data_IF_407010312398
#
_entry.id   IF_407010312398
#
_cell.length_a   1.000
_cell.length_b   1.000
_cell.length_c   1.000
_cell.angle_alpha   90.00
_cell.angle_beta   90.00
_cell.angle_gamma   90.00
#
_symmetry.space_group_name_H-M   'P 1'
#
loop_
_entity.id
_entity.type
_entity.pdbx_description
1 polymer ?
#
# COMPACT_ATOMS: atom_id res chain seq x y z
N UNK A 1 -15.17 -7.24 24.76
CA UNK A 1 -14.40 -5.98 24.93
C UNK A 1 -13.81 -4.89 23.52
N UNK A 2 -14.08 -3.86 23.33
CA UNK A 2 -13.92 -2.79 21.91
C UNK A 2 -12.34 -1.99 23.48
N UNK A 3 -11.49 -1.88 22.65
CA UNK A 3 -10.14 -1.15 23.20
C UNK A 3 -10.12 -0.05 22.10
N UNK A 4 -9.95 1.14 22.10
CA UNK A 4 -9.86 1.95 21.44
C UNK A 4 -8.81 3.21 21.97
N UNK A 5 -7.73 2.97 20.38
CA UNK A 5 -6.06 3.18 20.75
C UNK A 5 -6.11 4.86 19.64
N UNK A 6 -6.15 5.47 20.18
CA UNK A 6 -6.33 6.84 19.91
C UNK A 6 -5.30 8.09 19.26
N UNK A 7 -4.21 7.29 19.32
CA UNK A 7 -2.66 7.61 19.15
C UNK A 7 -2.06 6.63 18.57
N UNK A 8 -1.36 6.89 17.04
CA UNK A 8 -0.52 5.50 16.21
C UNK A 8 0.74 5.50 16.96
N UNK A 9 0.71 5.96 17.75
CA UNK A 9 2.31 6.04 18.60
C UNK A 9 2.55 5.37 19.34
N UNK A 10 1.21 5.44 19.91
CA UNK A 10 0.83 4.60 21.23
C UNK A 10 0.55 3.22 20.85
N UNK A 11 0.46 2.86 19.70
CA UNK A 11 -0.23 1.43 19.26
C UNK A 11 0.77 0.61 19.91
N UNK A 12 1.65 0.13 19.84
CA UNK A 12 2.72 -0.46 20.31
C UNK A 12 2.59 -1.03 21.97
N UNK A 13 2.71 -0.12 22.45
CA UNK A 13 2.33 0.16 24.19
C UNK A 13 0.89 -0.67 24.48
N UNK A 14 -0.22 -0.21 23.50
CA UNK A 14 -1.49 -0.59 23.87
C UNK A 14 -2.14 -1.74 23.31
N UNK A 15 -1.00 -2.34 22.52
CA UNK A 15 -1.34 -3.91 21.54
C UNK A 15 -0.67 -5.07 23.00
N UNK A 16 0.68 -4.26 23.27
CA UNK A 16 1.25 -4.95 24.56
C UNK A 16 0.36 -5.07 25.64
N UNK A 17 -0.34 -3.96 26.34
CA UNK A 17 -1.30 -4.08 27.25
C UNK A 17 -2.78 -4.90 27.13
N UNK A 18 -3.02 -4.82 25.88
CA UNK A 18 -4.32 -4.95 25.71
C UNK A 18 -4.27 -6.72 25.17
N UNK A 19 -3.37 -7.18 24.54
CA UNK A 19 -3.77 -8.79 24.02
C UNK A 19 -4.90 -8.91 23.42
N UNK A 20 -4.73 -7.90 21.96
CA UNK A 20 -6.07 -8.19 21.59
C UNK A 20 -6.25 -9.99 20.71
N UNK A 21 -7.63 -10.24 20.56
CA UNK A 21 -8.00 -11.25 19.63
C UNK A 21 -8.24 -11.10 18.62
N UNK A 22 -8.26 -9.93 18.15
CA UNK A 22 -8.83 -9.47 16.83
C UNK A 22 -8.25 -7.99 16.70
N UNK A 23 -6.92 -7.84 15.62
CA UNK A 23 -6.69 -6.65 15.37
C UNK A 23 -6.97 -6.11 14.06
N UNK A 24 -7.85 -4.82 13.98
CA UNK A 24 -8.67 -4.00 12.98
C UNK A 24 -7.29 -2.82 12.47
N UNK A 25 -6.88 -2.58 11.38
CA UNK A 25 -5.97 -1.16 11.83
C UNK A 25 -5.66 -1.40 9.32
N UNK A 26 -5.52 0.28 9.43
CA UNK A 26 -5.13 0.90 8.70
C UNK A 26 -4.20 0.61 7.89
N UNK A 27 -3.86 -0.39 6.37
CA UNK A 27 -1.88 -0.48 6.25
C UNK A 27 -1.34 0.07 6.40
N UNK A 28 -1.38 1.42 6.79
CA UNK A 28 -0.27 1.98 7.12
C UNK A 28 0.38 1.46 8.69
N UNK A 29 -0.40 1.01 9.04
CA UNK A 29 0.38 0.54 10.27
C UNK A 29 0.63 -0.89 10.36
N UNK A 30 0.51 -1.42 9.08
CA UNK A 30 1.36 -3.16 9.08
C UNK A 30 2.63 -2.62 8.24
N UNK A 31 2.66 -1.71 7.22
CA UNK A 31 3.53 -0.68 6.97
C UNK A 31 4.56 -0.57 7.82
N UNK A 32 4.53 0.25 8.87
CA UNK A 32 5.19 0.31 10.39
C UNK A 32 5.49 -0.81 10.96
N UNK A 33 4.67 -1.41 11.34
CA UNK A 33 5.20 -3.18 11.76
C UNK A 33 6.50 -3.46 11.02
N UNK A 34 5.97 -3.75 9.34
CA UNK A 34 6.63 -4.46 8.48
C UNK A 34 8.47 -3.88 8.69
N UNK A 35 8.38 -2.08 8.39
CA UNK A 35 9.32 -1.64 8.16
C UNK A 35 10.36 -1.61 10.09
N UNK A 36 9.54 -1.72 11.36
CA UNK A 36 10.57 -2.05 12.18
C UNK A 36 10.83 -3.61 12.44
N UNK A 37 10.27 -4.45 11.79
CA UNK A 37 11.07 -5.92 12.07
C UNK A 37 12.04 -5.54 11.00
N UNK A 38 11.99 -5.23 9.97
CA UNK A 38 13.07 -4.88 8.84
C UNK A 38 14.35 -4.43 9.60
N UNK A 39 14.03 -3.09 10.18
CA UNK A 39 15.02 -2.27 10.91
C UNK A 39 15.30 -2.94 11.97
N UNK A 40 15.11 -3.97 12.86
CA UNK A 40 15.65 -4.72 14.10
C UNK A 40 16.54 -5.86 13.58
N UNK A 41 16.28 -6.19 12.34
CA UNK A 41 16.98 -7.62 11.64
C UNK A 41 18.24 -6.96 10.83
N UNK A 42 18.68 -5.58 11.34
CA UNK A 42 20.14 -4.89 10.72
C UNK A 42 21.23 -5.79 11.40
N UNK A 43 22.29 -5.89 10.48
CA UNK A 43 23.60 -6.50 11.07
C UNK A 43 23.52 -8.00 11.26
N UNK A 44 25.01 -7.89 10.86
CA UNK A 44 25.07 -9.86 11.13
C UNK A 44 25.74 -10.13 12.35
N UNK A 45 24.85 -11.11 12.87
CA UNK A 45 24.34 -12.25 12.34
C UNK A 45 22.55 -12.37 12.00
N UNK A 46 21.78 -11.10 12.70
CA UNK A 46 20.91 -11.48 12.59
C UNK A 46 20.10 -11.01 11.20
N UNK A 47 20.65 -10.41 10.49
CA UNK A 47 19.78 -10.80 8.85
C UNK A 47 20.04 -11.72 8.21
N UNK A 48 21.20 -12.35 8.23
CA UNK A 48 20.92 -13.32 7.76
C UNK A 48 20.04 -14.75 8.52
N UNK A 49 19.78 -15.05 9.67
CA UNK A 49 18.55 -15.41 9.93
C UNK A 49 17.42 -15.02 9.97
N UNK A 50 16.93 -13.99 9.78
CA UNK A 50 15.74 -12.93 9.38
C UNK A 50 15.79 -13.27 7.98
N UNK A 51 16.45 -13.37 7.05
CA UNK A 51 16.01 -13.71 5.68
C UNK A 51 15.95 -15.15 5.45
N UNK A 52 16.88 -15.87 6.25
CA UNK A 52 16.66 -17.52 6.34
C UNK A 52 15.41 -18.00 6.75
N UNK A 53 15.03 -17.28 7.95
CA UNK A 53 13.44 -17.33 8.35
C UNK A 53 12.19 -17.16 7.04
N UNK A 54 12.51 -15.73 6.56
CA UNK A 54 11.60 -15.46 5.82
C UNK A 54 11.55 -16.38 4.41
N UNK A 55 12.79 -16.95 4.14
CA UNK A 55 12.80 -18.15 3.00
C UNK A 55 12.11 -19.20 3.33
N UNK A 56 11.88 -19.89 4.80
CA UNK A 56 11.32 -21.01 5.17
C UNK A 56 9.93 -20.61 5.37
N UNK A 57 9.44 -19.15 5.64
CA UNK A 57 7.73 -18.52 5.68
C UNK A 57 7.44 -18.92 4.29
N UNK A 58 7.97 -18.41 3.45
CA UNK A 58 7.47 -18.09 1.67
C UNK A 58 7.43 -19.68 1.00
N UNK A 59 7.98 -21.03 2.03
CA UNK A 59 7.89 -22.36 1.21
C UNK A 59 6.52 -22.95 2.02
N UNK A 60 6.30 -22.34 2.97
CA UNK A 60 5.11 -23.00 3.56
C UNK A 60 4.18 -22.10 3.70
N UNK A 61 4.28 -20.86 2.94
CA UNK A 61 2.81 -20.19 2.44
C UNK A 61 1.65 -21.17 1.83
N UNK A 62 1.75 -21.68 1.22
CA UNK A 62 0.20 -22.33 0.61
C UNK A 62 -0.41 -23.16 2.19
N UNK A 63 0.68 -23.73 2.22
CA UNK A 63 0.06 -23.65 4.27
C UNK A 63 -0.68 -23.37 5.21
N UNK A 64 0.22 -22.03 5.01
CA UNK A 64 -0.43 -20.93 5.74
C UNK A 64 -1.96 -20.62 5.55
N UNK A 65 -1.83 -20.05 3.83
CA UNK A 65 -3.17 -19.41 2.99
C UNK A 65 -4.36 -20.18 3.40
N UNK A 66 -4.13 -22.00 3.39
CA UNK A 66 -5.23 -22.85 3.66
C UNK A 66 -5.44 -22.83 5.29
N UNK A 67 -5.08 -21.70 6.03
CA UNK A 67 -5.90 -21.62 7.17
C UNK A 67 -4.33 -22.73 8.61
N UNK A 68 -3.50 -23.72 7.67
CA UNK A 68 -2.78 -24.54 8.19
C UNK A 68 -1.32 -24.10 9.35
N UNK A 69 -1.54 -24.52 9.96
CA UNK A 69 0.21 -24.47 10.94
C UNK A 69 1.14 -25.55 10.65
N UNK A 70 2.46 -25.09 9.89
CA UNK A 70 3.34 -25.31 8.98
C UNK A 70 4.08 -26.42 10.57
N UNK A 71 4.11 -27.72 10.24
CA UNK A 71 4.59 -28.67 11.33
C UNK A 71 6.05 -28.92 11.08
N UNK A 72 7.20 -28.58 10.31
CA UNK A 72 8.23 -28.76 9.88
C UNK A 72 9.40 -27.95 10.85
N UNK A 73 10.16 -28.59 11.50
CA UNK A 73 11.21 -28.54 12.19
C UNK A 73 12.04 -27.10 11.90
N UNK A 74 11.92 -26.67 10.81
CA UNK A 74 12.85 -25.77 9.96
C UNK A 74 11.53 -24.29 10.43
N UNK A 75 10.59 -24.60 10.30
CA UNK A 75 9.30 -23.51 10.39
C UNK A 75 9.21 -23.29 11.97
N UNK A 76 9.54 -24.59 13.07
CA UNK A 76 9.62 -24.45 14.36
C UNK A 76 10.31 -23.65 14.89
N UNK A 77 11.54 -23.56 14.45
CA UNK A 77 12.71 -23.30 14.17
C UNK A 77 12.97 -21.20 13.78
N UNK A 78 12.47 -21.26 12.78
CA UNK A 78 12.15 -19.64 11.80
C UNK A 78 11.31 -19.10 13.47
N UNK A 79 10.18 -19.95 13.25
CA UNK A 79 9.30 -19.19 14.45
C UNK A 79 10.02 -18.75 15.70
N UNK A 80 10.72 -19.68 16.31
CA UNK A 80 10.88 -19.65 17.65
C UNK A 80 12.10 -18.45 17.40
N UNK A 81 13.14 -18.04 16.71
CA UNK A 81 13.78 -16.94 16.23
C UNK A 81 13.14 -16.30 15.89
N UNK A 82 12.33 -15.43 15.08
CA UNK A 82 11.73 -14.73 14.28
C UNK A 82 10.10 -14.26 14.31
N UNK A 83 9.67 -15.60 14.07
CA UNK A 83 8.26 -15.27 13.99
C UNK A 83 7.45 -14.68 15.08
N UNK A 84 7.47 -15.66 15.82
CA UNK A 84 6.79 -15.32 17.58
C UNK A 84 7.30 -13.67 17.74
N UNK A 85 9.02 -13.34 17.51
CA UNK A 85 9.10 -12.17 18.12
C UNK A 85 8.10 -11.09 17.62
N UNK A 86 7.84 -11.00 16.30
CA UNK A 86 7.55 -10.16 15.48
C UNK A 86 5.45 -10.52 15.96
N UNK A 87 5.37 -11.32 16.14
CA UNK A 87 3.70 -11.73 16.32
C UNK A 87 3.57 -10.87 17.99
N UNK A 88 4.40 -11.40 18.89
CA UNK A 88 4.31 -10.80 20.55
C UNK A 88 4.86 -9.47 20.07
N UNK A 89 5.37 -8.57 19.55
CA UNK A 89 5.26 -7.04 19.21
C UNK A 89 4.23 -6.30 18.68
N UNK A 90 3.19 -7.51 18.20
CA UNK A 90 1.50 -7.17 18.08
C UNK A 90 0.51 -7.74 19.45
N UNK A 91 0.89 -7.76 20.57
CA UNK A 91 0.19 -8.39 21.39
C UNK A 91 0.62 -10.28 21.84
N UNK A 92 0.70 -10.89 20.60
CA UNK A 92 1.29 -12.16 20.82
C UNK A 92 0.07 -12.92 20.57
N UNK A 93 -1.37 -12.10 20.91
CA UNK A 93 -2.57 -13.15 21.07
C UNK A 93 -3.89 -13.18 19.81
N UNK A 94 -3.00 -11.95 19.01
CA UNK A 94 -3.93 -11.65 17.99
C UNK A 94 -4.22 -13.05 16.91
N UNK A 95 -5.50 -13.61 16.97
CA UNK A 95 -5.67 -14.41 16.34
C UNK A 95 -6.25 -14.07 14.40
N UNK A 96 -7.00 -13.06 14.71
CA UNK A 96 -7.15 -12.54 13.56
C UNK A 96 -7.28 -11.04 12.94
N UNK A 97 -6.45 -10.74 11.88
CA UNK A 97 -5.81 -9.81 11.33
C UNK A 97 -6.67 -9.28 10.10
N UNK A 98 -7.22 -7.72 10.67
CA UNK A 98 -8.47 -7.30 9.66
C UNK A 98 -7.38 -5.68 9.08
N UNK A 99 -7.60 -5.72 7.81
CA UNK A 99 -7.59 -4.71 7.10
C UNK A 99 -7.78 -4.07 6.08
N UNK A 100 -8.36 -2.83 6.36
CA UNK A 100 -9.33 -1.74 5.46
C UNK A 100 -8.92 -0.21 5.42
N UNK A 101 -9.75 0.76 4.65
CA UNK A 101 -9.93 1.75 4.10
C UNK A 101 -8.73 2.20 3.23
N UNK A 102 -8.00 1.61 3.30
CA UNK A 102 -7.08 1.40 1.54
C UNK A 102 -6.40 -0.12 1.15
N UNK A 103 -5.67 -0.15 0.08
CA UNK A 103 -5.60 -1.15 -0.33
C UNK A 103 -4.12 -1.54 0.50
N UNK A 104 -4.13 -3.08 0.77
CA UNK A 104 -2.63 -3.83 2.26
C UNK A 104 -1.50 -3.40 0.90
N UNK A 105 -1.73 -4.04 0.18
CA UNK A 105 -0.81 -4.43 -1.23
C UNK A 105 -0.22 -5.78 -1.27
N UNK A 106 0.03 -6.58 -2.28
CA UNK A 106 0.18 -8.19 -2.11
C UNK A 106 1.91 -8.44 -1.35
N UNK A 107 2.70 -7.44 -2.06
CA UNK A 107 3.68 -8.03 -1.06
C UNK A 107 3.91 -7.45 0.27
N UNK A 108 3.20 -6.97 0.77
CA UNK A 108 2.76 -6.79 2.31
C UNK A 108 2.06 -8.21 2.68
N UNK A 109 0.86 -7.98 2.30
CA UNK A 109 0.17 -9.38 2.41
C UNK A 109 1.13 -10.57 2.38
N UNK A 110 1.74 -11.33 1.45
CA UNK A 110 2.32 -12.03 1.30
C UNK A 110 3.47 -12.21 2.49
N UNK A 111 3.95 -10.80 2.81
CA UNK A 111 5.20 -11.10 3.73
C UNK A 111 4.96 -11.29 5.17
N UNK A 112 3.39 -11.18 5.28
CA UNK A 112 2.86 -11.23 6.64
C UNK A 112 2.11 -13.02 6.58
N UNK A 113 1.99 -13.66 5.65
CA UNK A 113 1.49 -14.80 5.41
C UNK A 113 3.03 -15.29 5.63
N UNK A 114 4.07 -14.87 5.26
CA UNK A 114 5.69 -15.95 5.55
C UNK A 114 5.32 -15.86 6.64
N UNK A 115 5.25 -15.13 8.17
CA UNK A 115 5.62 -14.94 8.96
C UNK A 115 4.50 -15.29 10.05
N UNK A 116 3.56 -16.17 9.46
CA UNK A 116 2.48 -17.29 9.58
C UNK A 116 0.98 -16.19 10.17
N UNK A 117 0.77 -15.10 9.29
CA UNK A 117 -0.30 -13.97 9.79
C UNK A 117 -0.86 -13.86 8.52
N UNK A 118 -2.15 -14.02 8.67
CA UNK A 118 -3.20 -14.23 7.28
C UNK A 118 -3.97 -12.71 7.73
N UNK A 119 -3.54 -11.59 7.07
CA UNK A 119 -4.03 -10.42 7.24
C UNK A 119 -5.68 -10.27 5.94
N UNK A 120 -6.83 -10.13 6.64
CA UNK A 120 -7.98 -10.21 5.68
C UNK A 120 -8.11 -9.07 5.08
N UNK A 121 -7.97 -8.30 4.10
CA UNK A 121 -8.99 -7.30 3.89
C UNK A 121 -9.84 -7.26 2.98
N UNK A 122 -11.01 -5.77 3.91
CA UNK A 122 -11.89 -5.64 3.21
C UNK A 122 -12.29 -4.45 2.86
N UNK A 123 -13.52 -4.03 1.53
CA UNK A 123 -13.45 -3.42 1.28
C UNK A 123 -14.93 -2.58 1.65
N UNK A 124 -14.99 -1.54 1.46
CA UNK A 124 -16.45 -0.79 1.76
C UNK A 124 -15.93 0.41 2.11
N UNK A 125 -17.65 1.27 2.12
CA UNK A 125 -17.25 2.69 2.10
C UNK A 125 -18.07 3.41 3.13
N UNK A 126 -18.16 5.05 3.34
CA UNK A 126 -18.80 5.20 4.43
C UNK A 126 -20.53 5.30 4.03
N UNK A 127 -20.62 5.28 2.85
CA UNK A 127 -21.97 5.00 1.26
C UNK A 127 -22.33 3.29 1.52
N UNK A 128 -21.66 2.71 2.37
CA UNK A 128 -22.17 1.20 2.47
C UNK A 128 -22.37 0.52 3.42
N UNK A 129 -22.37 1.07 4.76
CA UNK A 129 -22.49 1.11 6.23
C UNK A 129 -21.48 0.04 6.45
N UNK A 130 -19.77 -0.11 6.68
CA UNK A 130 -19.19 -0.05 5.54
C UNK A 130 -19.05 -0.56 4.50
N UNK A 131 -19.13 -2.32 5.18
CA UNK A 131 -18.65 -3.56 4.25
C UNK A 131 -19.17 -4.17 2.86
N UNK A 132 -18.50 -4.02 2.30
CA UNK A 132 -19.21 -4.24 0.95
C UNK A 132 -18.41 -6.37 0.77
N UNK A 133 -17.60 -6.31 0.89
CA UNK A 133 -16.44 -7.68 0.54
C UNK A 133 -15.20 -7.71 1.61
N UNK A 134 -14.93 -8.70 2.33
CA UNK A 134 -14.01 -9.34 2.72
C UNK A 134 -13.93 -10.51 3.11
N UNK A 135 -11.95 -10.93 3.04
CA UNK A 135 -11.56 -11.93 3.56
C UNK A 135 -12.01 -12.59 4.45
N UNK A 136 -11.98 -13.95 4.86
CA UNK A 136 -12.47 -15.11 6.12
C UNK A 136 -11.75 -15.76 6.36
N UNK A 137 -11.49 -16.20 6.77
CA UNK A 137 -10.51 -17.37 7.50
C UNK A 137 -11.27 -18.37 6.34
N UNK A 138 -12.06 -18.75 6.06
CA UNK A 138 -12.51 -20.14 5.33
C UNK A 138 -12.67 -19.16 3.90
N UNK A 139 -12.84 -18.02 3.32
CA UNK A 139 -12.55 -17.81 1.75
C UNK A 139 -11.16 -16.51 2.00
N UNK A 140 -10.09 -17.07 1.83
CA UNK A 140 -8.83 -15.74 1.34
C UNK A 140 -7.96 -16.13 0.35
N UNK A 141 -7.78 -14.61 -0.57
CA UNK A 141 -7.08 -14.59 -1.29
C UNK A 141 -6.20 -13.25 -1.64
N UNK A 142 -5.20 -13.56 -1.50
CA UNK A 142 -3.84 -12.05 -1.27
C UNK A 142 -4.58 -11.62 -2.65
N UNK A 143 -4.24 -10.35 -2.30
CA UNK A 143 -4.61 -9.00 -3.72
C UNK A 143 -6.27 -8.95 -3.77
N UNK A 144 -6.86 -9.85 -3.39
CA UNK A 144 -8.67 -9.30 -3.13
C UNK A 144 -9.11 -8.89 -2.28
N UNK A 145 -10.30 -8.44 -2.16
CA UNK A 145 -10.87 -7.48 -0.70
C UNK A 145 -11.91 -8.73 -0.19
N UNK A 146 -11.65 -10.12 -1.19
CA UNK A 146 -12.50 -11.06 -0.48
C UNK A 146 -13.89 -11.38 -1.48
N UNK A 147 -14.90 -11.96 -0.65
CA UNK A 147 -16.02 -12.31 -1.90
C UNK A 147 -16.64 -11.26 -0.66
N UNK A 148 -18.00 -10.73 -1.68
CA UNK A 148 -18.99 -10.04 -1.55
C UNK A 148 -19.96 -10.54 -0.25
N UNK A 149 -20.23 -9.76 1.06
CA UNK A 149 -21.46 -10.35 1.65
C UNK A 149 -22.63 -10.54 1.21
N UNK A 150 -23.59 -11.50 1.80
CA UNK A 150 -24.59 -12.45 1.25
C UNK A 150 -25.92 -11.35 0.68
N UNK A 151 -25.82 -10.12 1.62
CA UNK A 151 -27.42 -9.62 1.36
C UNK A 151 -26.96 -8.51 0.19
N UNK A 152 -25.29 -8.26 -0.31
CA UNK A 152 -24.74 -7.04 -1.11
C UNK A 152 -24.35 -7.65 -2.67
N UNK A 153 -25.18 -6.98 -3.71
CA UNK A 153 -25.20 -7.19 -5.14
C UNK A 153 -24.08 -6.40 -5.35
N UNK A 154 -23.03 -6.85 -6.21
CA UNK A 154 -21.98 -6.21 -6.97
C UNK A 154 -21.80 -6.52 -8.07
N UNK A 155 -21.39 -5.53 -9.32
CA UNK A 155 -21.53 -6.06 -10.73
C UNK A 155 -20.11 -4.74 -11.24
N UNK A 156 -19.64 -5.26 -12.16
CA UNK A 156 -18.66 -4.53 -12.72
C UNK A 156 -19.40 -3.79 -13.78
N UNK A 157 -18.96 -2.41 -14.09
CA UNK A 157 -19.90 -1.43 -15.06
C UNK A 157 -18.62 -1.79 -16.26
N UNK A 158 -19.04 -1.53 -17.58
CA UNK A 158 -18.30 -1.72 -18.68
C UNK A 158 -16.30 -0.67 -18.50
N UNK A 159 -16.70 0.11 -17.90
CA UNK A 159 -15.55 1.02 -17.70
C UNK A 159 -14.54 0.64 -16.65
N UNK A 160 -15.31 -0.54 -15.91
CA UNK A 160 -14.16 -1.39 -14.82
C UNK A 160 -15.41 -0.58 -13.26
N UNK A 161 -16.11 0.13 -13.41
CA UNK A 161 -16.37 0.59 -12.34
C UNK A 161 -17.27 -0.28 -11.12
N UNK A 162 -16.76 -0.26 -9.96
CA UNK A 162 -17.48 -1.60 -9.12
C UNK A 162 -18.90 -0.46 -8.70
N UNK A 163 -20.04 -1.39 -9.19
CA UNK A 163 -21.46 -0.85 -8.99
C UNK A 163 -21.82 -1.80 -7.71
N UNK A 164 -22.71 -1.22 -6.76
CA UNK A 164 -23.19 -1.68 -5.53
C UNK A 164 -24.59 -1.69 -5.24
N UNK A 165 -25.27 -2.69 -5.07
CA UNK A 165 -26.49 -2.64 -4.63
C UNK A 165 -26.92 -3.54 -3.13
N UNK A 166 -27.97 -3.43 -2.03
CA UNK A 166 -27.81 -3.76 -1.34
C UNK A 166 -29.01 -3.08 0.07
N UNK A 167 -29.19 -3.23 1.23
CA UNK A 167 -29.60 -3.00 1.86
C UNK A 167 -28.89 -1.67 3.04
N UNK A 168 -27.53 -1.81 2.99
CA UNK A 168 -26.15 -0.98 3.71
C UNK A 168 -26.51 -0.02 2.90
N UNK A 169 -26.45 0.11 1.50
CA UNK A 169 -26.13 1.27 0.61
C UNK A 169 -26.87 2.43 0.98
N UNK A 170 -26.30 4.06 1.16
CA UNK A 170 -27.05 5.09 1.99
C UNK A 170 -28.24 5.63 0.82
N UNK A 171 -28.97 6.31 1.30
CA UNK A 171 -29.73 7.15 0.94
C UNK A 171 -29.79 8.43 -0.07
N UNK A 172 -28.75 8.83 0.47
CA UNK A 172 -28.10 9.47 -0.18
C UNK A 172 -27.41 10.98 0.36
N UNK A 173 -27.05 11.79 -0.21
CA UNK A 173 -25.80 12.96 0.27
C UNK A 173 -26.83 13.55 1.25
N UNK A 174 -26.56 14.29 2.19
CA UNK A 174 -27.17 15.29 3.08
C UNK A 174 -27.80 16.37 2.33
N UNK A 175 -28.43 17.26 2.11
CA UNK A 175 -28.53 18.69 1.37
C UNK A 175 -27.68 18.29 -0.19
N UNK A 176 -27.47 17.48 -0.52
CA UNK A 176 -26.70 17.68 -1.93
C UNK A 176 -27.37 16.18 -2.66
N UNK A 177 -28.29 16.85 -3.15
CA UNK A 177 -29.93 16.22 -4.38
C UNK A 177 -28.69 15.91 -5.78
N UNK A 178 -27.86 16.83 -6.13
CA UNK A 178 -27.83 16.61 -7.68
C UNK A 178 -26.26 15.64 -7.71
N UNK A 179 -25.71 15.56 -6.75
CA UNK A 179 -24.59 14.28 -5.92
C UNK A 179 -25.00 13.53 -5.49
N UNK A 180 -26.24 13.13 -4.79
CA UNK A 180 -26.89 11.86 -5.08
C UNK A 180 -27.35 11.44 -6.21
N UNK A 181 -27.97 12.13 -6.82
CA UNK A 181 -28.31 11.43 -8.61
C UNK A 181 -27.35 11.55 -9.06
N UNK A 182 -26.44 11.47 -8.97
CA UNK A 182 -25.21 11.28 -9.94
C UNK A 182 -24.33 10.31 -9.32
N UNK A 183 -24.62 9.68 -8.16
CA UNK A 183 -24.23 8.58 -7.41
C UNK A 183 -24.99 7.19 -7.27
N UNK A 184 -26.14 7.43 -7.17
CA UNK A 184 -27.26 6.46 -7.68
C UNK A 184 -28.16 6.02 -8.91
N UNK A 185 -28.09 5.19 -9.53
CA UNK A 185 -28.50 5.33 -11.00
C UNK A 185 -29.44 3.95 -10.66
N UNK A 186 -30.84 4.04 -11.14
CA UNK A 186 -31.41 2.53 -11.19
C UNK A 186 -31.32 1.75 -9.43
N UNK A 187 -31.32 1.82 -8.86
CA UNK A 187 -30.99 1.37 -7.66
C UNK A 187 -29.31 0.88 -7.35
N UNK A 188 -28.52 1.18 -8.32
CA UNK A 188 -27.14 1.13 -8.13
C UNK A 188 -26.47 2.04 -7.59
N UNK A 189 -25.79 1.86 -6.69
CA UNK A 189 -24.44 2.75 -5.83
C UNK A 189 -23.37 3.01 -6.80
N UNK A 190 -22.75 3.53 -7.45
CA UNK A 190 -21.48 3.98 -8.09
C UNK A 190 -20.16 4.36 -7.19
N UNK A 191 -19.45 3.68 -6.95
CA UNK A 191 -18.51 3.27 -5.98
C UNK A 191 -17.46 4.86 -6.38
N UNK A 192 -16.98 4.86 -7.32
CA UNK A 192 -16.57 5.26 -8.32
C UNK A 192 -14.48 4.60 -7.55
N UNK A 193 -14.82 3.36 -7.64
CA UNK A 193 -13.52 2.61 -7.65
C UNK A 193 -13.84 1.50 -8.43
N UNK A 194 -12.41 1.26 -9.40
CA UNK A 194 -12.22 0.25 -10.35
C UNK A 194 -12.03 -1.26 -9.81
N UNK A 195 -12.51 -2.09 -10.60
CA UNK A 195 -12.38 -3.64 -9.64
C UNK A 195 -12.49 -4.70 -11.06
N UNK A 196 -12.39 -5.59 -10.63
CA UNK A 196 -12.76 -6.94 -11.25
C UNK A 196 -13.21 -8.00 -10.24
N UNK A 197 -14.23 -8.42 -10.60
CA UNK A 197 -14.61 -10.24 -10.31
C UNK A 197 -14.32 -11.44 -10.98
N UNK A 198 -13.29 -11.74 -10.14
CA UNK A 198 -12.71 -13.32 -10.73
C UNK A 198 -13.97 -14.40 -10.77
N UNK A 199 -13.65 -15.41 -12.02
CA UNK A 199 -14.48 -16.72 -11.80
C UNK A 199 -15.02 -17.30 -10.19
N UNK A 200 -14.53 -17.29 -9.20
CA UNK A 200 -14.28 -17.26 -8.25
C UNK A 200 -14.98 -16.82 -7.02
N UNK A 201 -15.85 -15.59 -7.52
CA UNK A 201 -16.31 -14.40 -7.49
C UNK A 201 -15.75 -13.87 -6.18
N UNK A 202 -14.48 -13.67 -5.98
CA UNK A 202 -13.37 -12.59 -5.38
C UNK A 202 -13.30 -11.15 -6.31
N UNK A 203 -13.49 -10.16 -5.33
CA UNK A 203 -13.35 -8.91 -6.00
C UNK A 203 -12.30 -8.92 -5.61
N UNK A 204 -11.91 -7.89 -6.40
CA UNK A 204 -10.20 -7.08 -6.73
C UNK A 204 -10.54 -5.73 -7.02
N UNK A 205 -9.63 -4.49 -5.90
CA UNK A 205 -10.09 -3.53 -5.96
C UNK A 205 -8.74 -2.90 -7.07
N UNK A 206 -8.53 -2.22 -7.70
CA UNK A 206 -7.44 -2.06 -9.05
C UNK A 206 -7.01 -0.44 -8.32
N UNK A 207 -7.85 1.03 -8.13
CA UNK A 207 -7.57 2.13 -7.94
C UNK A 207 -8.87 2.71 -7.83
N UNK A 208 -8.95 4.44 -7.76
CA UNK A 208 -10.22 4.92 -8.06
C UNK A 208 -10.29 5.84 -9.24
N UNK A 209 -11.25 5.42 -9.96
CA UNK A 209 -11.61 5.86 -11.39
C UNK A 209 -10.55 7.29 -11.61
N UNK A 210 -11.21 8.24 -10.66
CA UNK A 210 -10.82 9.52 -10.47
C UNK A 210 -9.55 9.81 -10.71
N UNK A 211 -8.29 8.55 -10.23
CA UNK A 211 -6.74 8.46 -9.78
C UNK A 211 -6.00 7.59 -10.70
N UNK A 212 -6.99 7.28 -11.82
CA UNK A 212 -6.19 6.46 -12.69
C UNK A 212 -5.58 7.41 -13.47
N UNK A 213 -4.36 7.06 -13.86
CA UNK A 213 -3.38 8.11 -14.81
C UNK A 213 -3.89 7.74 -16.29
N UNK A 214 -4.42 8.35 -17.26
CA UNK A 214 -4.34 8.26 -18.44
C UNK A 214 -2.97 8.85 -19.49
N UNK A 215 -1.99 8.33 -19.76
CA UNK A 215 -0.91 8.48 -20.75
C UNK A 215 -1.36 9.08 -22.07
N UNK A 216 -0.61 9.95 -22.39
CA UNK A 216 -0.89 10.65 -24.07
C UNK A 216 -0.59 9.64 -24.81
N UNK A 217 -0.72 8.39 -24.67
CA UNK A 217 -0.63 6.43 -25.46
C UNK A 217 -1.82 6.45 -25.52
N UNK A 218 -2.90 6.87 -24.84
CA UNK A 218 -4.31 6.56 -24.13
C UNK A 218 -4.18 4.97 -23.48
N UNK A 219 -3.27 4.49 -23.15
CA UNK A 219 -3.18 3.34 -21.92
C UNK A 219 -3.44 4.22 -20.41
N UNK A 220 -4.68 3.52 -19.52
CA UNK A 220 -4.77 3.73 -18.38
C UNK A 220 -3.45 2.69 -17.54
N UNK A 221 -2.85 3.56 -16.12
CA UNK A 221 -2.59 3.22 -15.11
C UNK A 221 -2.83 3.49 -13.76
N UNK A 222 -2.36 2.19 -12.99
CA UNK A 222 -3.61 2.17 -12.08
C UNK A 222 -2.00 2.78 -10.98
N UNK A 223 -2.32 3.82 -10.42
CA UNK A 223 -1.32 4.29 -9.53
C UNK A 223 -0.75 3.76 -8.13
N UNK A 224 -1.65 3.41 -7.72
CA UNK A 224 -1.94 2.73 -5.92
C UNK A 224 -1.07 1.58 -5.68
N UNK A 225 -1.56 0.51 -6.55
CA UNK A 225 -0.68 -0.82 -6.71
C UNK A 225 1.29 -0.76 -6.78
N UNK A 226 1.38 0.39 -7.59
CA UNK A 226 2.79 0.78 -7.78
C UNK A 226 3.01 1.18 -6.82
N UNK A 227 2.89 2.59 -5.98
CA UNK A 227 3.03 3.04 -5.24
C UNK A 227 3.40 2.60 -4.16
N UNK A 228 2.27 1.35 -3.50
CA UNK A 228 2.07 0.46 -2.53
C UNK A 228 3.55 -0.29 -2.22
N UNK A 229 3.69 -1.02 -3.89
CA UNK A 229 4.95 -1.91 -3.73
C UNK A 229 6.30 -1.18 -4.04
N UNK A 230 6.40 0.20 -4.28
CA UNK A 230 7.35 1.53 -3.67
C UNK A 230 7.59 1.61 -2.27
N UNK A 231 6.54 1.91 -1.44
CA UNK A 231 6.79 2.12 -0.13
C UNK A 231 7.04 0.71 0.66
N UNK A 232 7.55 -0.20 0.11
CA UNK A 232 8.02 -1.43 1.46
C UNK A 232 9.51 -1.58 1.29
N UNK A 233 10.13 -0.01 0.30
CA UNK A 233 11.48 0.55 0.31
C UNK A 233 11.80 0.88 1.71
N UNK A 234 12.50 0.53 2.66
CA UNK A 234 12.74 1.97 3.49
C UNK A 234 13.67 3.08 3.30
N UNK A 235 13.65 3.39 2.28
CA UNK A 235 13.86 4.60 1.70
C UNK A 235 13.02 5.53 1.37
N UNK A 236 11.86 4.87 1.33
CA UNK A 236 10.69 5.74 0.59
C UNK A 236 9.52 6.39 1.75
N UNK A 237 9.62 7.50 1.77
CA UNK A 237 8.17 7.81 2.51
C UNK A 237 7.13 8.04 2.19
N UNK A 238 7.13 8.76 0.72
CA UNK A 238 5.72 8.81 -0.05
C UNK A 238 6.17 8.86 -1.14
N UNK A 239 5.70 7.61 -2.04
CA UNK A 239 5.74 7.95 -3.77
C UNK A 239 4.52 8.30 -4.12
N UNK A 240 4.53 9.35 -5.53
CA UNK A 240 3.43 9.92 -5.89
C UNK A 240 3.78 9.29 -7.71
N UNK A 241 2.86 8.52 -8.32
CA UNK A 241 3.10 8.34 -9.91
C UNK A 241 2.50 9.45 -10.38
N UNK A 242 3.69 9.83 -11.40
CA UNK A 242 3.26 10.78 -12.15
C UNK A 242 2.75 10.54 -14.26
N UNK A 243 1.84 10.71 -14.50
CA UNK A 243 1.81 10.91 -16.10
C UNK A 243 0.73 11.17 -16.62
N UNK A 244 -0.30 11.49 -16.15
CA UNK A 244 -1.47 12.11 -17.02
C UNK A 244 -1.58 13.03 -17.96
N UNK A 245 -1.91 12.30 -19.01
CA UNK A 245 -1.47 13.55 -20.60
C UNK A 245 0.17 13.36 -20.88
N UNK A 246 0.73 12.30 -20.17
CA UNK A 246 2.45 12.05 -20.44
C UNK A 246 2.59 11.21 -21.35
N UNK A 247 3.58 11.40 -22.10
CA UNK A 247 4.24 10.24 -22.90
C UNK A 247 4.44 8.27 -22.18
N UNK A 248 5.23 8.72 -21.33
CA UNK A 248 5.32 7.90 -19.90
C UNK A 248 5.32 8.39 -18.01
N UNK A 249 5.11 7.13 -17.70
CA UNK A 249 4.66 7.14 -16.04
C UNK A 249 6.50 7.61 -15.33
N UNK A 250 6.26 8.30 -14.54
CA UNK A 250 7.31 8.78 -13.50
C UNK A 250 7.00 8.86 -12.45
N UNK A 251 7.99 8.58 -10.90
CA UNK A 251 7.60 8.95 -9.71
C UNK A 251 8.14 10.07 -9.58
N UNK A 252 7.27 10.50 -8.61
CA UNK A 252 7.81 11.81 -7.34
C UNK A 252 8.26 11.02 -5.73
N UNK A 253 9.25 10.91 -5.06
CA UNK A 253 9.49 10.54 -3.94
C UNK A 253 9.59 11.20 -2.92
N UNK A 254 9.01 11.73 -1.81
CA UNK A 254 9.56 12.43 -0.76
C UNK A 254 10.53 11.02 0.11
N UNK A 255 11.39 11.54 0.43
CA UNK A 255 12.39 10.33 0.89
C UNK A 255 11.64 9.89 2.52
N UNK A 256 12.09 8.53 3.04
CA UNK A 256 12.20 8.50 4.57
C UNK A 256 13.46 9.19 5.31
N UNK A 257 13.60 10.63 5.36
CA UNK A 257 15.06 11.23 5.56
C UNK A 257 15.78 10.99 6.57
N UNK A 258 15.01 10.11 7.71
CA UNK A 258 15.82 9.28 8.82
C UNK A 258 16.58 8.23 8.13
N UNK A 259 16.31 7.01 7.56
CA UNK A 259 16.94 5.67 7.04
C UNK A 259 17.53 6.66 5.51
N UNK A 260 17.19 7.72 5.02
CA UNK A 260 18.60 8.21 4.03
C UNK A 260 19.63 8.95 4.21
N UNK A 261 19.02 9.55 5.60
CA UNK A 261 20.69 10.23 6.20
C UNK A 261 21.55 9.50 6.95
N UNK A 262 20.76 8.10 7.84
CA UNK A 262 21.43 7.37 8.19
C UNK A 262 22.20 6.72 7.24
N UNK A 263 21.43 6.39 5.63
CA UNK A 263 22.29 5.90 4.89
C UNK A 263 23.51 6.55 4.32
N UNK A 264 23.16 8.06 3.88
CA UNK A 264 24.06 8.88 3.55
C UNK A 264 25.25 8.75 4.14
N UNK A 265 25.30 9.03 5.51
CA UNK A 265 26.49 8.80 6.39
C UNK A 265 27.51 8.04 6.44
N UNK A 266 26.82 6.73 6.39
CA UNK A 266 27.48 5.29 6.10
C UNK A 266 28.04 4.98 4.60
N UNK A 267 27.77 5.80 3.77
CA UNK A 267 28.55 5.61 2.75
C UNK A 267 29.34 7.27 2.26
N UNK A 268 29.89 7.95 3.44
CA UNK A 268 30.74 9.12 3.64
C UNK A 268 30.09 9.94 2.73
N UNK A 269 28.97 10.37 2.56
CA UNK A 269 28.06 11.54 1.66
C UNK A 269 27.75 12.66 2.40
N UNK A 270 28.78 13.76 2.47
CA UNK A 270 28.72 14.79 3.11
C UNK A 270 27.16 15.94 2.69
N UNK A 271 26.37 16.55 3.41
CA UNK A 271 25.07 17.14 2.91
C UNK A 271 25.33 17.95 4.28
N UNK A 272 24.82 19.00 4.23
CA UNK A 272 24.31 20.78 4.84
C UNK A 272 22.72 20.41 4.68
N UNK A 273 22.25 20.13 3.84
CA UNK A 273 20.53 20.23 3.60
C UNK A 273 19.94 19.18 2.88
N UNK A 274 18.57 19.28 3.15
CA UNK A 274 17.78 18.05 2.61
C UNK A 274 17.52 18.14 0.74
N UNK A 275 17.42 19.84 0.17
CA UNK A 275 18.03 19.70 -1.45
C UNK A 275 19.15 19.43 -1.46
N UNK A 276 20.28 19.69 -1.14
CA UNK A 276 21.76 18.85 -1.52
C UNK A 276 22.03 17.19 -1.36
N UNK A 277 21.21 16.70 -0.32
CA UNK A 277 21.28 15.37 0.12
C UNK A 277 20.00 14.70 -1.18
N UNK A 278 19.34 15.29 -1.66
CA UNK A 278 18.35 14.45 -2.62
C UNK A 278 19.07 15.36 -4.18
N UNK A 279 19.81 15.62 -4.14
CA UNK A 279 20.62 16.06 -5.55
C UNK A 279 21.56 15.44 -6.09
N UNK A 280 22.33 13.91 -4.60
CA UNK A 280 23.37 13.65 -4.72
C UNK A 280 23.39 12.71 -5.69
N UNK A 281 24.23 12.67 -6.49
CA UNK A 281 24.11 11.27 -7.83
C UNK A 281 24.44 10.10 -7.13
N UNK A 282 25.14 9.72 -5.89
CA UNK A 282 24.71 8.43 -4.99
C UNK A 282 23.41 7.93 -4.49
N UNK A 283 22.55 9.54 -4.05
CA UNK A 283 21.62 8.97 -3.96
C UNK A 283 20.42 9.03 -4.81
N UNK A 284 20.63 9.80 -6.44
CA UNK A 284 19.70 9.17 -7.30
C UNK A 284 19.84 7.96 -7.50
N UNK A 285 21.30 7.46 -7.59
CA UNK A 285 21.39 6.12 -7.84
C UNK A 285 21.02 5.11 -7.05
N UNK A 286 20.66 5.30 -5.92
CA UNK A 286 19.67 4.68 -4.68
C UNK A 286 18.58 4.60 -5.05
N UNK A 287 17.75 5.33 -5.66
CA UNK A 287 16.59 5.17 -5.57
C UNK A 287 16.30 4.84 -6.88
N UNK A 288 16.76 5.08 -8.12
CA UNK A 288 16.51 4.39 -9.43
C UNK A 288 17.31 2.94 -9.21
N UNK A 289 17.64 2.18 -8.63
CA UNK A 289 17.60 1.02 -8.32
C UNK A 289 16.48 0.39 -7.68
N UNK A 290 16.16 1.37 -6.78
CA UNK A 290 14.75 0.82 -5.89
C UNK A 290 13.66 0.47 -7.11
N UNK A 291 13.55 1.65 -8.17
CA UNK A 291 12.55 1.77 -9.38
C UNK A 291 12.75 0.86 -9.71
N UNK A 292 14.09 0.32 -10.58
CA UNK A 292 14.10 -0.35 -11.46
C UNK A 292 13.65 -2.36 -11.08
N UNK A 293 13.83 -2.36 -9.38
CA UNK A 293 13.87 -3.48 -9.07
C UNK A 293 11.65 -3.64 -9.41
N UNK A 294 11.39 -2.48 -9.36
CA UNK A 294 10.10 -2.45 -9.20
C UNK A 294 9.11 -2.78 -10.82
N UNK A 295 10.25 -2.02 -11.55
CA UNK A 295 10.03 -2.19 -12.79
C UNK A 295 10.21 -3.56 -13.47
N UNK A 296 10.62 -4.73 -12.73
CA UNK A 296 10.72 -5.95 -13.35
C UNK A 296 9.38 -6.22 -13.55
N UNK A 297 8.64 -6.30 -12.82
CA UNK A 297 7.33 -6.87 -12.09
C UNK A 297 6.01 -6.17 -12.73
N UNK A 298 6.90 -4.92 -13.69
CA UNK A 298 5.53 -3.51 -14.06
C UNK A 298 5.45 -4.19 -15.63
N UNK A 299 4.09 -4.25 -16.27
CA UNK A 299 4.16 -3.84 -17.43
C UNK A 299 4.76 -2.93 -18.27
N UNK A 300 5.22 -2.98 -19.45
CA UNK A 300 5.59 -2.12 -20.46
C UNK A 300 5.28 -0.64 -20.69
N UNK A 301 4.02 -0.33 -20.51
CA UNK A 301 3.98 0.86 -20.23
C UNK A 301 3.53 1.67 -19.11
N UNK A 302 3.75 0.72 -17.90
CA UNK A 302 3.16 1.01 -16.46
C UNK A 302 5.06 0.97 -16.01
N UNK A 303 5.78 0.88 -16.84
CA UNK A 303 7.37 1.37 -16.20
C UNK A 303 7.59 2.43 -16.00
N UNK A 304 8.35 3.21 -15.17
CA UNK A 304 8.60 4.20 -14.15
C UNK A 304 9.81 4.78 -15.10
N UNK A 305 10.00 5.58 -16.01
CA UNK A 305 10.55 5.98 -16.78
C UNK A 305 12.08 7.19 -16.24
N UNK A 306 11.58 7.60 -14.70
CA UNK A 306 12.18 8.64 -13.93
C UNK A 306 11.65 8.74 -13.08
N UNK A 307 12.69 9.12 -12.14
CA UNK A 307 12.53 9.45 -10.59
C UNK A 307 13.13 11.31 -10.10
N UNK A 308 11.80 11.55 -9.81
CA UNK A 308 12.39 12.68 -8.83
C UNK A 308 11.90 12.89 -7.24
N UNK A 309 13.17 13.20 -6.97
CA UNK A 309 13.28 13.74 -5.32
C UNK A 309 13.01 14.77 -4.65
N UNK A 310 12.41 14.84 -3.75
CA UNK A 310 11.95 16.27 -3.60
C UNK A 310 12.27 15.95 -1.65
N UNK A 311 12.70 17.60 -1.53
CA UNK A 311 13.36 17.77 -0.08
C UNK A 311 12.14 17.85 1.00
N UNK A 312 11.02 18.06 0.52
CA UNK A 312 10.11 18.09 1.27
C UNK A 312 9.39 16.54 1.49
N UNK A 313 8.83 16.69 3.02
CA UNK A 313 8.44 15.14 3.58
C UNK A 313 6.67 15.64 3.15
N UNK A 314 5.71 14.25 2.78
CA UNK A 314 4.71 14.61 2.79
C UNK A 314 4.00 14.30 3.96
N UNK A 315 3.02 15.03 4.18
CA UNK A 315 2.35 15.27 5.59
C UNK A 315 1.21 15.47 5.79
N UNK A 316 0.00 15.55 7.08
CA UNK A 316 -1.13 15.65 7.05
C UNK A 316 -1.14 17.32 6.89
N UNK A 317 -0.01 17.48 7.59
CA UNK A 317 0.32 19.02 8.22
C UNK A 317 0.43 20.12 7.20
N UNK A 318 0.65 19.86 6.17
CA UNK A 318 1.23 20.33 4.92
C UNK A 318 0.59 20.09 3.76
N UNK A 319 -0.39 19.28 4.21
CA UNK A 319 -1.54 18.79 3.21
C UNK A 319 -1.26 18.19 1.82
N UNK A 320 -0.51 17.53 2.11
CA UNK A 320 0.13 16.88 1.14
C UNK A 320 -0.82 15.14 1.21
N UNK A 321 -1.00 15.07 2.63
CA UNK A 321 -1.91 13.69 3.04
C UNK A 321 -3.11 13.64 3.65
N UNK A 322 -3.75 13.18 3.74
CA UNK A 322 -5.00 13.10 4.28
C UNK A 322 -4.80 12.68 5.69
N UNK A 323 -5.99 13.39 6.26
CA UNK A 323 -5.95 12.51 7.82
C UNK A 323 -5.64 10.86 8.07
N UNK A 324 -6.30 10.10 7.21
CA UNK A 324 -6.39 8.11 6.82
C UNK A 324 -4.60 8.24 5.96
N UNK A 325 -3.14 9.43 6.00
CA UNK A 325 -2.31 9.42 5.02
C UNK A 325 -2.62 8.82 3.43
N UNK A 326 -3.96 8.90 3.37
CA UNK A 326 -3.79 8.99 1.53
C UNK A 326 -2.90 10.07 0.65
N UNK A 327 -2.75 9.92 -0.50
CA UNK A 327 -1.93 11.05 -0.86
C UNK A 327 -3.25 12.46 -1.65
N UNK A 328 -2.87 12.88 -1.67
CA UNK A 328 -4.00 14.46 -2.21
C UNK A 328 -2.93 14.98 -3.58
N UNK A 329 -2.95 14.10 -4.22
CA UNK A 329 -2.08 13.79 -5.63
C UNK A 329 -1.82 15.37 -6.38
N UNK A 330 -3.76 15.59 -6.47
CA UNK A 330 -3.70 17.13 -7.42
C UNK A 330 -3.14 18.40 -6.53
N UNK A 331 -2.92 18.25 -5.24
CA UNK A 331 -2.37 19.85 -4.20
C UNK A 331 -0.59 19.25 -4.66
N UNK A 332 -0.01 17.98 -4.51
CA UNK A 332 1.04 17.55 -4.17
C UNK A 332 1.59 18.29 -6.01
N UNK A 333 0.83 17.45 -7.20
CA UNK A 333 1.04 17.91 -8.41
C UNK A 333 1.37 19.03 -9.09
N UNK A 334 0.41 20.15 -8.47
CA UNK A 334 0.21 21.57 -8.17
C UNK A 334 1.32 22.32 -8.07
N UNK A 335 2.14 21.77 -6.52
CA UNK A 335 3.29 22.53 -5.68
C UNK A 335 3.95 22.51 -6.55
N UNK A 336 4.41 20.86 -7.28
CA UNK A 336 5.50 20.55 -8.11
C UNK A 336 6.09 21.08 -9.38
N UNK A 337 4.30 21.41 -10.10
CA UNK A 337 4.13 21.58 -11.52
C UNK A 337 5.49 21.89 -12.54
N UNK A 338 6.37 22.98 -11.52
CA UNK A 338 7.46 23.58 -12.59
C UNK A 338 8.38 22.48 -12.54
N UNK A 339 8.71 21.49 -11.76
CA UNK A 339 9.79 20.59 -11.40
C UNK A 339 8.87 19.61 -12.20
N UNK A 340 8.12 19.06 -12.46
CA UNK A 340 7.02 18.37 -13.19
C UNK A 340 7.47 18.31 -14.61
N UNK A 341 6.83 19.36 -15.07
CA UNK A 341 7.10 19.54 -16.19
C UNK A 341 8.69 20.23 -16.90
N UNK A 342 9.64 20.60 -15.90
CA UNK A 342 11.17 20.48 -16.76
C UNK A 342 11.09 18.30 -16.86
N UNK A 343 11.30 18.09 -15.51
CA UNK A 343 11.10 16.68 -15.92
C UNK A 343 11.12 15.81 -17.13
N UNK A 344 9.97 16.34 -17.90
CA UNK A 344 9.30 15.57 -18.99
C UNK A 344 9.94 16.01 -20.06
N UNK A 345 10.03 17.41 -20.46
CA UNK A 345 11.27 18.35 -20.79
C UNK A 345 12.43 18.21 -20.89
N UNK A 346 13.51 17.64 -20.12
CA UNK A 346 14.83 17.04 -19.89
C UNK A 346 14.07 15.74 -20.78
N UNK A 347 13.15 14.82 -20.25
CA UNK A 347 13.07 13.41 -21.20
C UNK A 347 13.30 13.50 -22.41
N UNK A 348 12.31 13.70 -22.84
CA UNK A 348 11.82 14.55 -24.65
C UNK A 348 13.34 14.88 -25.32
N UNK A 349 13.86 16.32 -24.68
CA UNK A 349 15.51 16.47 -25.64
C UNK A 349 16.11 15.19 -25.19
N UNK A 350 16.11 14.47 -24.53
CA UNK A 350 16.90 13.75 -24.17
C UNK A 350 17.03 12.17 -25.16
N UNK A 351 15.80 12.62 -25.80
CA UNK A 351 15.06 10.82 -26.98
C UNK A 351 15.12 11.59 -27.94
N UNK A 352 15.54 12.99 -28.75
CA UNK A 352 15.26 13.84 -29.59
C UNK A 352 16.49 13.19 -30.44
N UNK A 353 16.53 13.06 -31.94
CA UNK A 353 17.29 12.26 -32.79
C UNK A 353 18.40 13.31 -32.94
#
# INVERSE_FOLDING_TARGET
TLAYCPFIERLPEALLEVNPSLFVAVPRVYEKIYGQAIQKSKGFPKRAIFNWAISVGERHKPEILAGKTPTSTAWKLANKLVFSKVRAGMGGQVETFISGGAPLGRELAEWYANIGIRIHEGYGLTETSPVIAVNTPINHRIGTVGRTLPNIDVRIAEDGEILVRGPSVFKGYWNRPEETKAALENGWFKTGDIGNIDADGYLSVTDRKKDLIKTSGGKFIAPQPIENALKLSPYIGVAAILGDRRKFPAVMISPNFVTLEEWARANNIAFTSRAELVANPKVQSLYDGVVEEINRNLARFEKLKRVMLVEDEFTIANGALTPTMKLRRRIIEGRYKKQIDDLYAQAEAATAP
#
